data_IF_876957448813
#
_entry.id   IF_876957448813
#
_cell.length_a   1.000
_cell.length_b   1.000
_cell.length_c   1.000
_cell.angle_alpha   90.00
_cell.angle_beta   90.00
_cell.angle_gamma   90.00
#
_symmetry.space_group_name_H-M   'P 1'
#
loop_
_entity.id
_entity.type
_entity.pdbx_description
1 polymer ?
#
# COMPACT_ATOMS: atom_id res chain seq x y z
N UNK A 1 10.23 -0.21 13.51
CA UNK A 1 10.27 0.04 11.90
C UNK A 1 8.91 1.04 11.76
N UNK A 2 9.17 1.92 10.32
CA UNK A 2 7.60 2.86 10.01
C UNK A 2 6.39 1.94 9.91
N UNK A 3 6.30 0.65 9.41
CA UNK A 3 5.07 -0.24 9.25
C UNK A 3 4.71 -0.20 10.92
N UNK A 4 5.76 -0.79 12.11
CA UNK A 4 4.88 -0.91 12.82
C UNK A 4 4.17 0.58 13.67
N UNK A 5 5.12 1.72 13.44
CA UNK A 5 4.81 3.26 13.65
C UNK A 5 2.95 3.37 13.03
N UNK A 6 3.04 3.02 11.76
CA UNK A 6 1.62 3.31 10.84
C UNK A 6 1.04 2.66 11.28
N UNK A 7 0.87 0.85 11.57
CA UNK A 7 -0.12 0.07 11.85
C UNK A 7 -0.60 0.83 13.75
N UNK A 8 0.31 0.98 14.18
CA UNK A 8 -0.38 1.95 16.00
C UNK A 8 -1.12 3.03 15.85
N UNK A 9 -0.39 3.92 14.53
CA UNK A 9 -1.11 5.37 14.26
C UNK A 9 -2.80 4.91 13.85
N UNK A 10 -3.01 3.76 12.80
CA UNK A 10 -4.12 3.87 12.18
C UNK A 10 -4.64 3.21 13.61
N UNK A 11 -4.14 1.67 14.11
CA UNK A 11 -4.97 1.49 15.09
C UNK A 11 -5.48 2.37 16.36
N UNK A 12 -4.72 3.60 16.66
CA UNK A 12 -5.51 4.29 17.64
C UNK A 12 -6.84 5.19 16.92
N UNK A 13 -6.32 5.88 15.21
CA UNK A 13 -7.47 5.78 14.57
C UNK A 13 -8.89 4.99 14.57
N UNK A 14 -8.34 3.90 14.36
CA UNK A 14 -9.52 2.60 14.27
C UNK A 14 -10.43 2.91 15.57
N UNK A 15 -9.82 2.61 16.58
CA UNK A 15 -10.38 2.69 18.24
C UNK A 15 -11.15 3.74 18.46
N UNK A 16 -10.48 5.07 18.09
CA UNK A 16 -11.29 6.31 18.20
C UNK A 16 -12.16 6.68 17.35
N UNK A 17 -12.29 5.87 16.01
CA UNK A 17 -13.35 6.00 15.06
C UNK A 17 -14.64 5.21 15.49
N UNK A 18 -14.19 3.95 15.86
CA UNK A 18 -15.34 2.92 16.00
C UNK A 18 -15.70 3.05 17.59
N UNK A 19 -15.04 3.33 18.37
CA UNK A 19 -15.50 3.70 20.04
C UNK A 19 -14.92 2.11 20.63
N UNK A 20 -14.20 1.35 20.02
CA UNK A 20 -13.60 0.32 20.78
C UNK A 20 -12.26 0.36 21.46
N UNK A 21 -11.57 -0.34 22.01
CA UNK A 21 -10.39 -0.79 22.21
C UNK A 21 -9.64 -1.96 22.27
N UNK A 22 -9.10 -1.96 21.36
CA UNK A 22 -8.75 -3.13 20.71
C UNK A 22 -7.05 -2.64 20.85
N UNK A 23 -6.18 -3.80 20.83
CA UNK A 23 -4.68 -4.20 21.40
C UNK A 23 -4.79 -4.55 19.37
N UNK A 24 -3.36 -4.15 18.87
CA UNK A 24 -2.61 -4.75 17.85
C UNK A 24 -2.87 -6.44 17.60
N UNK A 25 -2.69 -6.84 18.86
CA UNK A 25 -2.94 -8.48 18.46
C UNK A 25 -4.52 -8.88 18.23
N UNK A 26 -5.46 -8.13 18.99
CA UNK A 26 -7.04 -8.30 18.68
C UNK A 26 -7.56 -8.04 18.01
N UNK A 27 -6.96 -6.52 16.96
CA UNK A 27 -7.26 -6.33 15.88
C UNK A 27 -7.10 -7.36 14.54
N UNK A 28 -5.57 -7.45 15.34
CA UNK A 28 -4.92 -8.62 14.12
C UNK A 28 -6.07 -9.89 13.66
N UNK A 29 -6.04 -10.32 15.31
CA UNK A 29 -7.12 -11.65 15.46
C UNK A 29 -8.41 -11.35 14.54
N UNK A 30 -9.07 -10.47 15.33
CA UNK A 30 -10.96 -10.35 14.99
C UNK A 30 -10.59 -9.11 13.68
N UNK A 31 -9.92 -8.50 13.01
CA UNK A 31 -10.23 -7.60 11.80
C UNK A 31 -9.41 -7.92 10.70
N UNK A 32 -8.15 -7.87 10.98
CA UNK A 32 -6.94 -8.40 9.81
C UNK A 32 -6.68 -9.82 9.20
N UNK A 33 -6.48 -10.68 10.19
CA UNK A 33 -6.52 -12.57 9.77
C UNK A 33 -8.36 -12.81 9.40
N UNK A 34 -9.09 -12.47 9.79
CA UNK A 34 -9.86 -12.84 9.22
C UNK A 34 -10.56 -12.30 7.42
N UNK A 35 -10.27 -11.10 7.22
CA UNK A 35 -10.22 -10.81 5.70
C UNK A 35 -8.96 -10.91 5.33
N UNK A 36 -7.96 -10.91 5.69
CA UNK A 36 -6.18 -10.69 4.63
C UNK A 36 -5.85 -12.98 5.01
N UNK A 37 -6.00 -13.66 5.52
CA UNK A 37 -5.61 -14.40 5.68
C UNK A 37 -6.13 -16.15 5.56
N UNK A 38 -7.53 -15.51 6.48
CA UNK A 38 -8.65 -16.83 6.47
C UNK A 38 -9.05 -17.46 5.06
N UNK A 39 -8.54 -17.33 3.98
CA UNK A 39 -9.09 -17.59 2.69
C UNK A 39 -8.11 -17.94 1.74
N UNK A 40 -8.74 -19.01 0.75
CA UNK A 40 -7.43 -19.49 -0.48
C UNK A 40 -6.47 -18.51 -0.96
N UNK A 41 -7.22 -17.04 -1.25
CA UNK A 41 -6.33 -16.34 -2.05
C UNK A 41 -6.73 -15.17 -0.80
N UNK A 42 -4.88 -14.59 -0.84
CA UNK A 42 -4.29 -13.82 0.42
C UNK A 42 -4.67 -12.28 0.09
N UNK A 43 -4.86 -11.38 0.69
CA UNK A 43 -4.89 -10.23 0.20
C UNK A 43 -3.22 -9.42 -0.08
N UNK A 44 -2.88 -10.35 1.22
CA UNK A 44 -0.75 -9.59 1.46
C UNK A 44 -0.59 -10.89 1.36
N UNK A 45 0.62 -11.21 0.80
CA UNK A 45 2.06 -11.95 0.97
C UNK A 45 3.15 -11.81 1.16
N UNK A 46 3.66 -11.87 2.97
CA UNK A 46 4.34 -11.90 3.72
C UNK A 46 5.23 -13.21 3.46
N UNK A 47 6.62 -12.85 2.92
CA UNK A 47 8.12 -14.07 2.36
C UNK A 47 8.12 -14.81 3.87
N UNK A 48 8.45 -16.35 3.89
CA UNK A 48 8.81 -17.01 4.93
C UNK A 48 8.04 -16.66 6.33
N UNK A 49 6.80 -15.72 6.18
CA UNK A 49 5.90 -16.04 7.18
C UNK A 49 4.66 -17.65 7.34
N UNK A 50 4.54 -17.30 8.46
CA UNK A 50 3.51 -18.59 8.93
C UNK A 50 2.77 -18.78 7.64
N UNK A 51 2.12 -17.72 7.52
CA UNK A 51 1.03 -18.12 6.09
C UNK A 51 1.65 -18.27 5.12
N UNK A 52 3.07 -17.83 4.88
CA UNK A 52 3.41 -18.31 3.31
C UNK A 52 3.97 -19.69 3.44
N UNK A 53 3.83 -20.63 4.20
CA UNK A 53 4.36 -22.18 4.54
C UNK A 53 3.33 -22.82 4.01
N UNK A 54 3.53 -24.13 4.04
CA UNK A 54 2.49 -25.13 3.98
C UNK A 54 2.19 -26.18 4.77
N UNK A 55 0.82 -26.01 5.51
CA UNK A 55 0.41 -26.89 7.21
C UNK A 55 0.82 -27.98 6.49
N UNK A 56 1.30 -28.82 7.62
CA UNK A 56 1.86 -30.25 7.51
C UNK A 56 0.62 -31.13 7.24
N UNK A 57 -0.10 -32.22 6.88
CA UNK A 57 -1.23 -32.89 6.90
C UNK A 57 -1.41 -33.29 8.40
N UNK A 58 -0.61 -33.72 8.99
CA UNK A 58 -0.92 -33.85 10.62
C UNK A 58 -1.16 -33.03 11.61
N UNK A 59 -1.10 -31.30 11.34
CA UNK A 59 -1.38 -30.93 12.04
C UNK A 59 -3.14 -29.94 11.44
N UNK A 60 -3.75 -30.86 10.68
CA UNK A 60 -5.31 -30.89 10.22
C UNK A 60 -5.72 -31.32 10.65
N UNK A 61 -6.16 -31.40 12.01
CA UNK A 61 -6.65 -32.19 12.45
C UNK A 61 -8.08 -31.84 12.72
N UNK A 62 -9.26 -33.27 12.44
CA UNK A 62 -10.56 -32.74 12.74
C UNK A 62 -11.30 -31.21 12.81
N UNK A 63 -11.90 -30.62 12.18
CA UNK A 63 -12.11 -29.58 12.64
C UNK A 63 -11.49 -28.20 12.85
N UNK A 64 -9.86 -28.25 12.12
CA UNK A 64 -9.13 -27.15 12.16
C UNK A 64 -8.80 -26.99 11.07
N UNK A 65 -8.66 -25.67 10.43
CA UNK A 65 -8.23 -24.73 9.38
C UNK A 65 -6.20 -24.59 8.54
N UNK A 66 -6.14 -25.02 7.71
CA UNK A 66 -4.83 -24.47 7.38
C UNK A 66 -4.82 -22.89 8.29
N UNK A 67 -5.49 -21.86 7.97
CA UNK A 67 -5.86 -20.18 8.85
C UNK A 67 -5.43 -20.17 9.90
N UNK A 68 -5.98 -21.25 10.40
CA UNK A 68 -6.01 -21.40 12.26
C UNK A 68 -4.75 -21.75 12.57
N UNK A 69 -4.30 -22.63 11.71
CA UNK A 69 -2.93 -23.73 12.34
C UNK A 69 -2.10 -22.43 12.07
N UNK A 70 -1.52 -21.50 11.08
CA UNK A 70 -0.90 -20.79 10.77
C UNK A 70 -0.69 -19.72 11.72
N UNK A 71 -2.56 -19.42 11.96
CA UNK A 71 -2.39 -18.00 13.45
C UNK A 71 -1.81 -18.52 14.19
N UNK A 72 -2.34 -19.58 15.30
CA UNK A 72 -1.43 -19.81 16.14
C UNK A 72 0.16 -20.52 16.13
N UNK A 73 0.69 -20.57 14.87
CA UNK A 73 2.26 -20.34 14.68
C UNK A 73 2.76 -19.22 14.35
N UNK A 74 2.42 -18.10 13.97
CA UNK A 74 2.36 -17.11 14.69
C UNK A 74 2.33 -16.21 15.89
N UNK A 75 1.72 -16.51 16.26
CA UNK A 75 1.14 -16.42 18.06
C UNK A 75 3.04 -16.86 18.64
N UNK A 76 3.34 -18.21 18.10
CA UNK A 76 4.12 -18.99 18.98
C UNK A 76 5.51 -18.37 18.44
N UNK A 77 5.56 -17.82 17.13
CA UNK A 77 6.83 -16.93 16.71
C UNK A 77 6.88 -15.85 17.65
N UNK A 78 5.81 -15.00 17.86
CA UNK A 78 6.22 -13.52 18.29
C UNK A 78 6.45 -13.66 20.11
N UNK A 79 5.49 -14.74 20.71
CA UNK A 79 6.07 -14.71 22.20
C UNK A 79 7.53 -15.87 22.29
N UNK A 80 8.10 -16.51 21.60
CA UNK A 80 8.78 -17.60 21.55
C UNK A 80 10.36 -17.03 20.91
N UNK A 81 9.95 -16.22 19.51
CA UNK A 81 11.23 -16.14 18.73
C UNK A 81 12.11 -14.96 18.76
N UNK A 82 13.44 -14.13 19.09
CA UNK A 82 13.50 -13.19 18.25
C UNK A 82 13.28 -12.87 17.06
N UNK A 83 12.81 -11.39 17.34
CA UNK A 83 11.91 -11.02 15.82
C UNK A 83 13.12 -10.77 14.54
N UNK A 84 12.34 -11.25 13.93
CA UNK A 84 12.84 -11.38 12.47
C UNK A 84 11.53 -10.98 11.07
N UNK A 85 12.15 -10.80 10.16
CA UNK A 85 11.25 -10.16 8.63
C UNK A 85 10.15 -11.66 8.76
N UNK A 86 10.41 -12.54 8.97
CA UNK A 86 8.81 -13.67 8.65
C UNK A 86 7.74 -13.01 9.89
N UNK A 87 8.14 -12.53 10.53
CA UNK A 87 7.00 -12.43 11.14
C UNK A 87 6.97 -11.16 11.94
N UNK A 88 7.86 -10.02 11.49
CA UNK A 88 7.85 -8.54 11.55
C UNK A 88 7.98 -7.44 10.48
N UNK A 89 6.68 -7.19 9.51
CA UNK A 89 6.87 -6.43 8.47
C UNK A 89 8.29 -5.29 8.57
N UNK A 90 9.14 -5.85 7.61
CA UNK A 90 10.05 -4.54 7.12
C UNK A 90 11.13 -4.83 7.90
N UNK A 91 11.15 -5.94 8.72
CA UNK A 91 12.64 -6.03 9.67
C UNK A 91 13.34 -6.84 8.42
N UNK A 92 14.97 -7.12 8.78
CA UNK A 92 15.65 -7.72 8.25
C UNK A 92 15.50 -9.07 8.43
N UNK A 93 15.91 -10.41 7.67
CA UNK A 93 16.08 -11.59 7.62
C UNK A 93 16.71 -11.88 9.17
N UNK A 94 16.38 -13.12 9.55
CA UNK A 94 17.26 -13.35 10.58
C UNK A 94 18.62 -14.00 10.29
N UNK A 95 19.40 -13.38 11.10
CA UNK A 95 21.11 -12.91 10.71
C UNK A 95 21.50 -11.43 10.67
N UNK A 96 22.54 -11.40 11.21
CA UNK A 96 23.02 -9.57 10.45
C UNK A 96 23.78 -9.83 9.38
N UNK A 97 23.48 -10.84 8.39
CA UNK A 97 24.69 -10.91 7.17
C UNK A 97 22.98 -11.30 6.20
N UNK A 98 22.12 -11.58 6.36
CA UNK A 98 21.22 -12.08 5.17
C UNK A 98 20.68 -11.03 3.96
N UNK A 99 20.76 -11.47 3.10
CA UNK A 99 20.71 -10.33 1.68
C UNK A 99 18.99 -9.63 1.86
N UNK A 100 18.37 -9.87 2.58
CA UNK A 100 17.15 -8.94 3.01
C UNK A 100 17.37 -8.35 3.92
N UNK A 101 18.45 -8.15 4.83
CA UNK A 101 18.91 -7.10 6.03
C UNK A 101 18.60 -5.60 5.77
N UNK A 102 17.72 -5.22 6.33
CA UNK A 102 17.54 -3.46 6.52
C UNK A 102 17.72 -2.96 7.64
N UNK A 103 17.92 -1.92 7.91
CA UNK A 103 17.40 -0.96 9.51
C UNK A 103 18.12 -1.98 10.73
N UNK A 104 19.48 -2.74 10.64
CA UNK A 104 20.10 -2.90 11.36
C UNK A 104 20.83 -1.71 12.35
N UNK A 105 20.50 -1.95 13.82
CA UNK A 105 21.35 -0.85 15.08
C UNK A 105 21.98 -2.01 15.23
N UNK A 106 23.18 -1.49 16.22
CA UNK A 106 23.91 -1.81 17.04
C UNK A 106 23.56 -2.04 18.28
N UNK A 107 22.15 -1.07 19.06
CA UNK A 107 21.39 -1.24 19.62
C UNK A 107 20.06 -2.05 19.24
N UNK A 108 20.10 -3.39 19.49
CA UNK A 108 19.07 -3.81 19.16
C UNK A 108 17.47 -3.32 19.67
N UNK A 109 16.21 -3.41 18.64
CA UNK A 109 15.17 -2.64 19.71
C UNK A 109 14.86 -4.20 19.76
N UNK A 110 14.49 -3.47 21.72
CA UNK A 110 13.28 -4.08 21.75
C UNK A 110 12.33 -4.07 21.39
N UNK A 111 11.95 -5.10 20.58
CA UNK A 111 10.54 -4.69 20.34
C UNK A 111 8.99 -5.61 21.18
N UNK A 112 8.17 -4.74 21.79
CA UNK A 112 7.07 -5.42 22.11
C UNK A 112 6.19 -6.70 21.06
N UNK A 113 5.50 -7.27 21.85
CA UNK A 113 4.74 -8.47 20.71
C UNK A 113 3.65 -7.61 20.31
N UNK A 114 3.15 -6.25 20.69
CA UNK A 114 2.03 -5.34 20.57
C UNK A 114 3.01 -4.84 18.53
N UNK A 115 4.27 -4.16 18.39
CA UNK A 115 4.94 -3.53 17.33
C UNK A 115 5.01 -4.64 16.44
N UNK A 116 4.88 -5.97 16.71
CA UNK A 116 5.37 -6.84 15.43
C UNK A 116 3.10 -6.97 15.17
N UNK A 117 2.48 -7.15 15.73
CA UNK A 117 1.31 -6.99 15.59
C UNK A 117 1.14 -5.98 14.49
N UNK A 118 1.39 -4.77 15.10
CA UNK A 118 1.64 -3.21 14.25
C UNK A 118 2.21 -3.60 13.40
N UNK A 119 3.09 -4.04 12.74
CA UNK A 119 3.85 -4.52 11.79
C UNK A 119 3.04 -4.80 10.47
N UNK A 120 1.80 -5.99 11.09
CA UNK A 120 0.65 -6.49 10.30
C UNK A 120 0.11 -5.68 9.55
N UNK A 121 -0.55 -4.64 10.51
CA UNK A 121 -1.81 -3.81 9.94
C UNK A 121 -0.87 -2.44 9.14
N UNK A 122 0.36 -2.22 9.51
CA UNK A 122 1.16 -1.24 8.95
C UNK A 122 1.26 -1.52 7.41
N UNK A 123 1.88 -3.19 7.42
CA UNK A 123 2.19 -3.44 6.44
C UNK A 123 1.38 -3.62 5.07
N UNK A 124 -0.44 -3.89 5.38
CA UNK A 124 -1.26 -3.89 4.90
C UNK A 124 -1.93 -2.62 4.58
N UNK A 125 -1.46 -1.08 5.47
CA UNK A 125 -1.94 0.04 4.54
C UNK A 125 -0.54 0.79 3.46
N UNK A 126 0.49 0.23 3.13
CA UNK A 126 1.27 0.39 2.02
C UNK A 126 0.53 0.83 0.60
N UNK A 127 0.92 1.72 0.07
CA UNK A 127 0.22 2.19 -1.44
C UNK A 127 1.55 1.95 -2.55
N UNK A 128 1.25 1.23 -3.09
CA UNK A 128 2.03 0.46 -4.34
C UNK A 128 1.79 1.14 -5.63
N UNK A 129 2.83 1.96 -6.38
CA UNK A 129 3.01 2.70 -7.45
C UNK A 129 3.95 2.08 -8.58
N UNK A 130 3.65 2.38 -9.50
CA UNK A 130 4.66 1.82 -10.89
C UNK A 130 6.19 2.01 -10.29
N UNK A 131 7.28 1.31 -10.75
CA UNK A 131 8.46 1.34 -10.37
C UNK A 131 8.75 0.22 -9.57
N UNK A 132 7.53 -0.41 -8.64
CA UNK A 132 8.15 -1.30 -8.11
C UNK A 132 8.04 -1.06 -6.42
N UNK A 133 7.72 0.46 -5.68
CA UNK A 133 8.07 1.11 -4.81
C UNK A 133 6.90 1.01 -4.16
N UNK A 134 6.89 1.68 -2.90
CA UNK A 134 5.16 1.65 -1.84
C UNK A 134 5.70 2.78 -1.18
N UNK A 135 4.93 3.22 -0.70
CA UNK A 135 4.30 4.53 0.30
C UNK A 135 3.72 3.91 1.23
N UNK A 136 4.46 4.70 2.38
CA UNK A 136 3.82 5.14 3.92
C UNK A 136 3.11 6.44 4.00
N UNK A 137 1.73 6.61 4.58
CA UNK A 137 1.38 7.92 4.25
C UNK A 137 0.91 8.23 5.84
N UNK A 138 1.58 9.33 6.79
CA UNK A 138 0.66 8.88 8.00
C UNK A 138 -0.49 10.38 8.05
N UNK A 139 -1.06 10.07 7.43
CA UNK A 139 -2.38 11.17 7.32
C UNK A 139 -3.75 10.16 7.51
N UNK A 140 -4.72 10.58 8.58
CA UNK A 140 -6.20 9.86 9.36
C UNK A 140 -6.67 9.45 8.14
N UNK A 141 -7.33 10.46 7.44
CA UNK A 141 -7.97 10.11 6.09
C UNK A 141 -7.49 9.17 5.03
N UNK A 142 -5.86 8.97 4.71
CA UNK A 142 -5.57 8.49 3.89
C UNK A 142 -5.51 6.39 4.26
N UNK A 143 -5.03 6.57 5.51
CA UNK A 143 -5.33 5.53 6.63
C UNK A 143 -6.33 4.79 6.52
N UNK A 144 -7.58 5.48 6.90
CA UNK A 144 -9.08 5.43 6.50
C UNK A 144 -9.35 4.59 5.73
N UNK A 145 -9.46 5.62 4.56
CA UNK A 145 -9.87 5.22 2.79
C UNK A 145 -9.06 4.24 2.62
N UNK A 146 -8.17 3.63 3.06
CA UNK A 146 -7.13 2.30 2.74
C UNK A 146 -7.90 1.22 3.57
N UNK A 147 -8.11 1.20 4.95
CA UNK A 147 -8.66 0.53 5.43
C UNK A 147 -10.89 0.22 4.87
N UNK A 148 -10.93 0.97 4.83
CA UNK A 148 -12.35 0.81 4.00
C UNK A 148 -12.49 0.31 2.32
N UNK A 149 -11.26 -0.04 1.87
CA UNK A 149 -11.13 -0.32 0.87
C UNK A 149 -10.89 -1.98 0.85
N UNK A 150 -10.40 -2.20 2.04
CA UNK A 150 -9.58 -3.84 2.20
C UNK A 150 -10.82 -4.52 1.87
N UNK A 151 -12.51 -4.26 2.54
CA UNK A 151 -12.98 -5.35 2.18
C UNK A 151 -13.92 -5.29 0.67
N UNK A 152 -13.85 -4.27 0.37
CA UNK A 152 -14.12 -4.25 -1.26
C UNK A 152 -13.06 -5.14 -1.97
N UNK A 153 -12.27 -5.12 -1.87
CA UNK A 153 -10.95 -5.82 -2.15
C UNK A 153 -11.20 -7.31 -1.70
N UNK A 154 -11.29 -7.79 -1.07
CA UNK A 154 -12.03 -8.88 -0.83
C UNK A 154 -13.28 -9.46 -1.68
N UNK A 155 -14.10 -8.63 -1.55
CA UNK A 155 -15.54 -8.76 -2.24
C UNK A 155 -14.97 -9.53 -3.39
N UNK A 156 -14.28 -8.45 -4.31
CA UNK A 156 -14.02 -8.45 -5.70
C UNK A 156 -13.15 -9.64 -5.88
N UNK A 157 -12.13 -9.81 -5.10
CA UNK A 157 -11.37 -11.64 -5.14
C UNK A 157 -12.66 -12.78 -4.92
N UNK A 158 -13.14 -12.85 -4.04
CA UNK A 158 -14.32 -14.09 -4.04
C UNK A 158 -15.19 -14.18 -5.10
N UNK A 159 -15.72 -13.04 -5.53
CA UNK A 159 -16.44 -13.25 -6.96
C UNK A 159 -15.62 -13.46 -8.10
N UNK A 160 -14.51 -12.99 -8.45
CA UNK A 160 -13.61 -13.51 -9.97
C UNK A 160 -12.76 -14.62 -9.50
N UNK A 161 -13.05 -15.64 -10.43
CA UNK A 161 -12.51 -16.61 -10.95
C UNK A 161 -11.42 -16.48 -11.09
N UNK A 162 -9.89 -16.65 -11.26
CA UNK A 162 -8.62 -16.90 -11.63
C UNK A 162 -7.94 -15.32 -11.50
N UNK A 163 -8.70 -14.28 -10.46
CA UNK A 163 -7.71 -13.15 -10.55
C UNK A 163 -6.93 -13.54 -9.00
N UNK A 164 -6.16 -13.06 -9.36
CA UNK A 164 -4.09 -13.13 -8.36
C UNK A 164 -4.75 -12.71 -7.15
N UNK A 165 -4.67 -12.99 -6.24
CA UNK A 165 -4.43 -12.43 -4.65
C UNK A 165 -3.18 -11.90 -4.12
N UNK A 166 -2.94 -11.37 -3.34
CA UNK A 166 -1.25 -10.84 -2.58
C UNK A 166 -1.01 -9.68 -3.13
N UNK A 167 -2.25 -8.84 -4.00
CA UNK A 167 -1.60 -7.11 -4.50
C UNK A 167 -2.46 -6.25 -3.65
N UNK A 168 -2.17 -6.11 -2.06
CA UNK A 168 -3.05 -5.27 -1.36
C UNK A 168 -2.27 -3.86 -1.59
N UNK A 169 -1.05 -3.84 -1.61
CA UNK A 169 -0.49 -2.69 -2.09
C UNK A 169 -0.44 -1.74 -3.29
N UNK A 170 -1.06 -3.03 -4.85
CA UNK A 170 -1.51 -2.27 -5.85
C UNK A 170 -2.96 -1.84 -5.73
N UNK A 171 -4.15 -2.47 -4.93
CA UNK A 171 -5.23 -2.09 -4.62
C UNK A 171 -5.18 -0.79 -4.12
N UNK A 172 -4.45 -0.50 -3.00
CA UNK A 172 -4.57 0.55 -2.18
C UNK A 172 -3.94 1.70 -3.01
N UNK A 173 -3.01 1.54 -4.12
CA UNK A 173 -2.73 2.66 -4.76
C UNK A 173 -4.05 3.01 -5.74
N UNK A 174 -4.69 2.20 -6.32
CA UNK A 174 -5.91 2.13 -7.15
C UNK A 174 -7.34 3.36 -6.51
N UNK A 175 -7.11 1.86 -5.21
CA UNK A 175 -8.50 2.46 -4.51
C UNK A 175 -7.94 3.99 -3.97
N UNK A 176 -6.89 4.10 -3.34
CA UNK A 176 -6.85 6.10 -3.20
C UNK A 176 -7.24 6.74 -4.16
N UNK A 177 -6.30 6.41 -5.83
CA UNK A 177 -6.45 7.33 -6.20
C UNK A 177 -7.89 7.32 -6.78
N UNK A 178 -8.97 6.43 -6.63
CA UNK A 178 -10.29 6.54 -7.30
C UNK A 178 -10.92 7.01 -5.39
N UNK A 179 -11.04 6.91 -4.25
CA UNK A 179 -11.62 7.47 -3.69
C UNK A 179 -11.08 9.18 -2.86
N UNK A 180 -9.80 9.79 -3.96
CA UNK A 180 -10.07 11.01 -3.37
C UNK A 180 -10.37 11.63 -4.92
N UNK A 181 -10.79 11.19 -5.46
CA UNK A 181 -11.17 11.43 -7.03
C UNK A 181 -12.77 12.91 -6.62
N UNK A 182 -12.62 13.68 -7.28
CA UNK A 182 -13.80 14.66 -7.37
C UNK A 182 -15.11 14.07 -7.87
N UNK A 183 -14.99 12.79 -8.27
CA UNK A 183 -16.56 12.08 -8.35
C UNK A 183 -16.94 11.18 -7.77
N UNK A 184 -15.88 11.05 -7.14
CA UNK A 184 -16.30 9.55 -5.69
C UNK A 184 -17.51 10.15 -4.61
N UNK A 185 -17.95 8.87 -5.26
CA UNK A 185 -19.62 8.99 -4.11
C UNK A 185 -19.65 8.17 -3.26
N UNK A 186 -19.22 8.72 -1.93
CA UNK A 186 -19.00 7.67 -0.44
C UNK A 186 -20.59 6.84 -0.48
N UNK A 187 -21.83 7.12 -1.37
CA UNK A 187 -22.78 6.02 -1.33
C UNK A 187 -22.85 5.33 -1.88
N UNK A 188 -22.08 5.03 -3.61
CA UNK A 188 -21.56 4.41 -4.50
C UNK A 188 -20.36 4.07 -4.43
N UNK A 189 -19.56 3.66 -3.22
CA UNK A 189 -18.18 3.92 -3.67
C UNK A 189 -17.26 3.01 -4.38
N UNK A 190 -18.21 2.20 -5.79
CA UNK A 190 -17.23 1.51 -6.69
C UNK A 190 -17.76 2.06 -7.92
N UNK A 191 -18.67 3.24 -7.81
CA UNK A 191 -19.47 3.99 -9.40
C UNK A 191 -18.17 4.75 -9.56
N UNK A 192 -17.90 4.51 -11.03
CA UNK A 192 -16.40 4.95 -11.56
C UNK A 192 -15.46 4.25 -11.59
N UNK A 193 -15.43 3.53 -10.87
CA UNK A 193 -14.23 2.49 -10.59
C UNK A 193 -14.05 1.52 -11.47
N UNK A 194 -13.35 1.29 -12.96
CA UNK A 194 -13.25 0.41 -13.69
C UNK A 194 -12.18 -0.14 -13.29
N UNK A 195 -12.79 -1.76 -12.38
CA UNK A 195 -11.91 -2.71 -12.19
C UNK A 195 -11.29 -3.46 -13.06
N UNK A 196 -12.15 -3.12 -14.52
CA UNK A 196 -11.94 -4.05 -15.61
C UNK A 196 -10.59 -3.73 -16.34
N UNK A 197 -11.14 -2.20 -16.77
CA UNK A 197 -9.64 -1.95 -17.54
C UNK A 197 -8.51 -1.92 -16.41
N UNK A 198 -8.33 -1.83 -15.36
CA UNK A 198 -6.90 -1.85 -14.02
C UNK A 198 -6.45 -3.30 -14.27
N UNK A 199 -7.13 -4.90 -15.01
CA UNK A 199 -6.84 -6.07 -15.34
C UNK A 199 -5.85 -6.06 -16.30
N UNK A 200 -4.54 -6.94 -15.85
CA UNK A 200 -3.91 -7.32 -17.06
C UNK A 200 -4.05 -8.99 -16.97
N UNK A 201 -4.74 -9.44 -18.08
CA UNK A 201 -5.59 -10.73 -18.08
C UNK A 201 -4.01 -11.60 -19.33
N UNK A 202 -3.76 -12.60 -18.90
CA UNK A 202 -3.02 -13.26 -19.37
C UNK A 202 -3.35 -14.83 -19.10
N UNK A 203 -3.41 -15.89 -19.96
CA UNK A 203 -3.83 -17.59 -19.56
C UNK A 203 -4.82 -17.42 -19.00
N UNK A 204 -5.89 -17.28 -18.66
CA UNK A 204 -7.16 -17.08 -18.06
C UNK A 204 -6.79 -16.60 -16.31
N UNK A 205 -5.85 -16.32 -15.80
CA UNK A 205 -5.21 -15.66 -14.59
C UNK A 205 -5.36 -14.22 -14.91
N UNK A 206 -5.99 -13.16 -13.80
CA UNK A 206 -6.31 -11.47 -13.99
C UNK A 206 -5.10 -11.06 -13.02
N UNK A 207 -4.36 -9.98 -13.40
CA UNK A 207 -3.54 -9.44 -12.37
C UNK A 207 -4.68 -8.05 -12.37
N UNK A 208 -4.02 -7.13 -10.88
CA UNK A 208 -4.52 -5.94 -11.13
C UNK A 208 -3.10 -5.12 -11.76
N UNK A 209 -3.14 -4.17 -12.63
CA UNK A 209 -2.10 -3.56 -12.60
C UNK A 209 -1.67 -2.22 -11.80
N UNK A 210 -0.02 -2.35 -11.27
CA UNK A 210 0.32 -1.16 -10.56
C UNK A 210 -0.25 0.39 -11.19
N UNK A 211 -0.80 1.07 -9.70
CA UNK A 211 -1.31 2.65 -10.34
C UNK A 211 -0.18 3.70 -10.57
N UNK A 212 -0.23 4.36 -11.34
CA UNK A 212 1.04 5.45 -11.78
C UNK A 212 1.49 6.14 -10.61
N UNK A 213 2.68 6.20 -10.21
CA UNK A 213 2.36 7.01 -9.43
C UNK A 213 2.07 8.75 -8.88
N UNK A 214 2.54 9.16 -10.06
CA UNK A 214 1.74 10.74 -10.34
C UNK A 214 0.66 10.96 -9.77
N UNK A 215 -0.27 9.44 -10.28
CA UNK A 215 -1.80 9.58 -10.42
C UNK A 215 -1.82 9.65 -9.20
N UNK A 216 -1.29 9.05 -8.24
CA UNK A 216 -1.23 9.00 -6.52
C UNK A 216 -0.91 10.02 -6.19
N UNK A 217 -0.18 10.95 -6.25
CA UNK A 217 -0.08 12.27 -5.75
C UNK A 217 -0.72 13.10 -6.30
N UNK A 218 -1.38 13.49 -7.60
CA UNK A 218 -2.41 14.12 -8.17
C UNK A 218 -3.67 14.06 -6.66
N UNK A 219 -3.84 12.59 -6.96
CA UNK A 219 -5.50 12.47 -5.51
C UNK A 219 -4.86 12.78 -4.71
N UNK A 220 -3.77 12.73 -3.53
CA UNK A 220 -3.16 13.19 -2.92
C UNK A 220 -3.48 14.99 -2.60
N UNK A 221 -2.92 15.80 -3.79
CA UNK A 221 -3.45 17.01 -4.20
C UNK A 221 -4.67 17.50 -4.25
N UNK A 222 -5.34 16.76 -4.32
CA UNK A 222 -6.92 17.00 -4.53
C UNK A 222 -7.17 17.38 -3.07
N UNK A 223 -6.87 16.36 -1.79
CA UNK A 223 -7.09 16.27 -0.77
C UNK A 223 -6.45 17.30 0.19
N UNK A 224 -5.32 17.25 0.10
CA UNK A 224 -3.86 18.18 0.69
C UNK A 224 -3.59 19.68 0.01
N UNK A 225 -2.80 20.72 0.44
CA UNK A 225 -2.68 21.78 -0.49
C UNK A 225 -0.72 21.79 0.49
N UNK A 226 -0.82 21.29 1.90
CA UNK A 226 0.40 21.48 2.51
C UNK A 226 1.29 20.06 2.17
N UNK A 227 2.76 20.28 2.50
CA UNK A 227 3.96 19.23 2.15
C UNK A 227 3.65 18.10 3.15
N UNK A 228 3.26 16.80 2.33
CA UNK A 228 3.22 15.64 3.22
C UNK A 228 4.68 14.76 3.08
N UNK A 229 4.64 14.03 3.85
CA UNK A 229 6.25 13.41 4.09
C UNK A 229 5.29 11.58 4.12
N UNK A 230 6.19 10.45 3.19
CA UNK A 230 6.25 9.26 2.39
C UNK A 230 7.41 8.87 2.54
N UNK A 231 6.74 7.58 3.43
CA UNK A 231 8.01 6.88 3.99
C UNK A 231 8.16 5.99 2.29
N UNK A 232 9.36 5.70 1.63
CA UNK A 232 9.19 5.23 0.55
C UNK A 232 10.26 3.93 0.53
N UNK A 233 9.40 2.48 0.30
CA UNK A 233 10.38 1.02 0.42
C UNK A 233 9.63 0.40 -0.71
N UNK A 234 10.47 -0.78 -0.74
CA UNK A 234 9.85 -2.16 -1.27
C UNK A 234 10.36 -3.08 -0.97
N UNK A 235 9.23 -4.26 -0.52
CA UNK A 235 9.58 -5.47 0.37
C UNK A 235 9.11 -6.45 -0.56
N UNK A 236 10.41 -6.96 -1.42
CA UNK A 236 10.17 -7.98 -2.02
C UNK A 236 11.19 -8.97 -1.84
N UNK A 237 11.93 -9.44 -3.29
CA UNK A 237 12.92 -10.50 -3.18
C UNK A 237 14.40 -9.89 -2.64
N UNK A 238 14.32 -8.37 -2.77
CA UNK A 238 15.19 -7.74 -2.32
C UNK A 238 14.73 -6.56 -1.52
N UNK A 239 14.86 -6.49 -0.34
CA UNK A 239 14.35 -5.39 0.30
C UNK A 239 15.09 -3.94 -0.13
N UNK A 240 14.06 -3.17 -0.46
CA UNK A 240 14.77 -1.53 -0.54
C UNK A 240 14.29 -0.59 0.29
N UNK A 241 15.13 0.33 0.20
CA UNK A 241 14.52 1.72 1.06
C UNK A 241 14.96 2.83 0.97
N UNK A 242 14.56 3.68 0.46
CA UNK A 242 14.47 4.67 -0.25
C UNK A 242 14.89 5.88 1.18
N UNK A 243 13.33 5.76 2.00
CA UNK A 243 13.49 6.32 3.57
C UNK A 243 12.18 7.82 3.12
N UNK A 244 12.58 8.78 4.15
CA UNK A 244 11.67 10.16 3.95
C UNK A 244 11.24 10.76 2.76
N UNK A 245 10.05 10.69 2.28
CA UNK A 245 10.23 11.95 0.96
C UNK A 245 9.52 12.80 1.01
N UNK A 246 9.44 13.90 1.28
CA UNK A 246 8.86 15.29 0.71
C UNK A 246 8.09 15.10 -0.74
N UNK A 247 6.73 15.58 -0.22
CA UNK A 247 5.86 15.45 -1.28
C UNK A 247 5.44 16.87 -1.23
N UNK A 248 5.51 17.51 -2.31
CA UNK A 248 5.21 19.02 -2.17
C UNK A 248 3.80 19.07 -3.25
N UNK A 249 2.95 19.30 -2.47
CA UNK A 249 1.41 18.96 -3.37
C UNK A 249 1.06 20.38 -3.87
N UNK A 250 1.25 21.48 -2.53
CA UNK A 250 0.25 22.47 -3.26
C UNK A 250 1.18 23.01 -4.11
N UNK A 251 2.29 22.69 -4.35
CA UNK A 251 3.12 23.41 -6.36
C UNK A 251 2.46 22.53 -7.33
N UNK A 252 2.32 21.26 -6.99
CA UNK A 252 1.40 19.91 -8.00
C UNK A 252 0.15 20.62 -8.60
N UNK A 253 -0.67 20.99 -7.86
CA UNK A 253 -2.03 21.95 -8.14
C UNK A 253 -1.22 22.95 -8.56
N UNK A 254 -0.44 23.74 -8.27
CA UNK A 254 -0.73 24.56 -9.56
C UNK A 254 -0.13 24.38 -10.67
N UNK A 255 0.56 23.38 -10.83
CA UNK A 255 1.05 22.56 -12.53
C UNK A 255 0.01 22.18 -13.03
N UNK A 256 -1.44 21.58 -12.38
CA UNK A 256 -2.56 20.98 -12.37
C UNK A 256 -3.45 22.70 -13.21
N UNK A 257 -3.71 23.89 -12.33
CA UNK A 257 -3.75 25.46 -13.12
C UNK A 257 -2.86 25.19 -14.21
N UNK A 258 -1.81 25.78 -14.04
CA UNK A 258 -0.70 26.19 -15.24
C UNK A 258 -0.88 25.14 -16.33
N UNK A 259 -1.36 23.84 -16.64
CA UNK A 259 -1.42 22.82 -17.99
C UNK A 259 -2.68 23.28 -17.98
N UNK A 260 -3.93 23.67 -17.34
CA UNK A 260 -5.54 24.39 -17.87
C UNK A 260 -4.67 25.75 -18.84
N UNK A 261 -4.14 26.35 -18.41
CA UNK A 261 -3.50 27.72 -18.69
C UNK A 261 -2.90 27.77 -20.26
N UNK A 262 -1.62 26.61 -20.31
CA UNK A 262 -0.53 26.50 -20.81
C UNK A 262 -0.98 26.12 -22.40
N UNK A 263 -1.92 24.74 -22.12
CA UNK A 263 -2.15 24.25 -23.33
C UNK A 263 -3.64 24.86 -23.87
N UNK A 264 -4.26 25.71 -23.51
CA UNK A 264 -5.19 26.16 -23.95
C UNK A 264 -6.20 25.01 -24.54
N UNK A 265 -6.03 24.01 -23.92
CA UNK A 265 -7.24 22.82 -23.76
C UNK A 265 -8.80 23.04 -24.53
N UNK A 266 -8.87 22.84 -25.86
CA UNK A 266 -10.00 23.00 -26.23
C UNK A 266 -11.33 22.96 -24.94
N UNK A 267 -11.99 23.30 -25.09
CA UNK A 267 -13.63 23.00 -23.91
C UNK A 267 -13.76 21.56 -24.13
N UNK A 268 -13.50 20.39 -24.83
CA UNK A 268 -13.67 19.40 -24.63
C UNK A 268 -12.12 18.53 -24.02
N UNK A 269 -11.43 18.89 -23.48
CA UNK A 269 -10.03 18.77 -23.37
C UNK A 269 -9.99 19.25 -21.79
N UNK A 270 -10.41 20.23 -21.57
CA UNK A 270 -10.60 20.91 -20.24
C UNK A 270 -10.63 19.63 -19.11
N UNK A 271 -10.98 18.82 -19.22
CA UNK A 271 -11.29 17.61 -17.97
C UNK A 271 -9.92 16.62 -18.15
N UNK A 272 -9.72 17.15 -16.76
CA UNK A 272 -8.76 17.26 -16.33
C UNK A 272 -8.46 15.44 -16.01
N UNK A 273 -9.57 15.08 -15.38
CA UNK A 273 -9.46 13.60 -15.52
C UNK A 273 -8.69 12.87 -16.70
N UNK A 274 -8.97 13.39 -17.69
CA UNK A 274 -8.58 12.83 -19.63
C UNK A 274 -7.33 12.92 -19.26
N UNK A 275 -6.67 14.26 -18.78
CA UNK A 275 -5.19 15.03 -19.01
C UNK A 275 -4.83 13.93 -17.72
N UNK A 276 -5.31 13.54 -16.53
CA UNK A 276 -4.20 12.91 -15.18
C UNK A 276 -4.23 11.38 -15.96
N UNK A 277 -5.42 11.10 -16.33
CA UNK A 277 -5.82 9.49 -17.45
C UNK A 277 -4.14 9.48 -18.09
N UNK A 278 -4.03 10.26 -18.46
CA UNK A 278 -2.91 10.73 -20.24
C UNK A 278 -1.40 10.76 -19.72
N UNK A 279 -1.37 11.25 -18.31
CA UNK A 279 -0.51 11.87 -17.81
C UNK A 279 0.85 11.34 -17.59
N UNK A 280 2.30 11.05 -18.25
CA UNK A 280 3.27 10.27 -17.79
C UNK A 280 4.17 11.50 -17.71
N UNK A 281 5.58 10.73 -16.50
CA UNK A 281 6.41 11.69 -16.37
C UNK A 281 8.36 10.87 -17.18
N UNK A 282 8.69 12.37 -17.35
CA UNK A 282 9.71 11.82 -17.76
C UNK A 282 10.49 11.02 -16.82
N UNK A 283 10.72 11.12 -15.30
CA UNK A 283 11.05 10.62 -14.49
C UNK A 283 10.27 9.67 -13.89
N UNK A 284 11.16 8.03 -13.79
CA UNK A 284 10.11 7.43 -13.43
C UNK A 284 10.69 7.62 -11.49
N UNK A 285 9.45 7.17 -10.49
CA UNK A 285 9.43 7.11 -9.13
C UNK A 285 10.57 7.44 -8.46
N UNK A 286 11.71 5.89 -8.57
CA UNK A 286 12.85 5.85 -7.76
C UNK A 286 13.89 6.82 -7.95
N UNK A 287 13.62 7.35 -9.30
CA UNK A 287 14.54 9.12 -9.66
C UNK A 287 14.15 10.10 -8.99
N UNK A 288 12.98 10.31 -9.35
CA UNK A 288 12.17 11.37 -8.59
C UNK A 288 12.81 11.45 -7.09
N UNK A 289 12.18 10.34 -6.69
CA UNK A 289 12.76 10.51 -4.80
C UNK A 289 14.16 10.88 -4.46
N UNK A 290 15.04 10.59 -5.42
CA UNK A 290 16.14 10.95 -5.33
C UNK A 290 16.92 12.42 -5.38
N UNK A 291 16.09 13.04 -5.88
CA UNK A 291 15.52 14.85 -5.93
C UNK A 291 15.78 15.31 -4.91
N UNK A 292 15.55 14.54 -3.99
CA UNK A 292 15.30 15.14 -1.91
C UNK A 292 14.01 15.33 -1.61
N UNK A 293 13.52 15.57 -3.08
CA UNK A 293 11.66 16.24 -2.70
C UNK A 293 10.88 15.77 -3.96
N UNK A 294 9.71 15.67 -4.05
CA UNK A 294 8.55 15.32 -5.00
C UNK A 294 8.03 16.86 -5.59
N UNK A 295 8.41 17.37 -6.08
CA UNK A 295 7.58 19.10 -6.63
C UNK A 295 7.58 18.89 -8.24
N UNK A 296 7.45 19.94 -8.78
CA UNK A 296 7.15 20.43 -9.91
C UNK A 296 8.60 19.48 -11.04
N UNK A 297 9.78 19.56 -10.68
CA UNK A 297 10.59 19.34 -11.54
C UNK A 297 10.64 17.56 -11.30
N UNK A 298 9.64 17.07 -10.63
CA UNK A 298 9.47 15.47 -10.35
C UNK A 298 8.47 14.97 -11.44
N UNK A 299 8.14 15.99 -11.90
CA UNK A 299 6.60 15.31 -12.36
C UNK A 299 6.78 16.30 -14.15
N UNK A 300 7.99 17.01 -14.31
CA UNK A 300 7.82 16.97 -16.08
C UNK A 300 7.27 16.12 -16.83
N UNK A 301 6.23 16.21 -17.74
CA UNK A 301 5.85 15.53 -19.04
C UNK A 301 6.76 14.95 -19.36
N UNK A 302 6.62 13.50 -19.89
CA UNK A 302 7.95 12.88 -20.30
C UNK A 302 8.37 13.03 -21.66
N UNK A 303 7.25 13.83 -22.59
CA UNK A 303 7.76 14.33 -23.85
C UNK A 303 7.68 16.15 -23.89
N UNK A 304 7.71 16.97 -22.56
CA UNK A 304 7.92 18.14 -22.67
C UNK A 304 8.99 18.79 -23.80
N UNK A 305 10.09 18.24 -23.38
CA UNK A 305 11.37 18.44 -23.95
C UNK A 305 11.23 18.48 -25.33
N UNK A 306 10.33 17.40 -26.07
CA UNK A 306 10.36 17.16 -27.60
C UNK A 306 9.45 19.07 -28.12
N UNK A 307 9.11 19.76 -27.29
CA UNK A 307 8.21 20.29 -28.12
C UNK A 307 8.92 22.20 -27.16
N UNK A 308 9.69 21.79 -26.78
CA UNK A 308 10.62 23.61 -26.33
C UNK A 308 11.74 23.79 -27.38
N UNK A 309 11.53 25.27 -27.75
CA UNK A 309 12.44 25.19 -28.32
C UNK A 309 14.17 24.75 -28.08
#
# INVERSE_FOLDING_TARGET
MYTSYIGRRFLTLWNARTGRDLSARQFFDEELHPLFFAHDKYLQWVPNSPFAQKVAQKDLVLGTTAATVQLEKLHRNVRDLAPDASFVIGFPAAGTTGTTSGQVSGVGPQIAAEDVYCSWIGGALGVGVSGGLTLLIDQDEVLWTLYEGWTKYRALLGQRDGLKGNQIDTWNGRWLTHAFDLEFNPRQPLAGFDFDAALDTKDGSSALRTQAWVKVLFALATTYKQRLTAYVYSLAQTNRTIGFVPLELGAVDDMYQLSQQLFQLSPDIRDWQKVTSLYETHLGFARACQLGSIGLAAIEPAKLQEYLP
#
